data_IF_291683285338
#
_entry.id   IF_291683285338
#
_cell.length_a   1.000
_cell.length_b   1.000
_cell.length_c   1.000
_cell.angle_alpha   90.00
_cell.angle_beta   90.00
_cell.angle_gamma   90.00
#
_symmetry.space_group_name_H-M   'P 1'
#
loop_
_entity.id
_entity.type
_entity.pdbx_description
1 polymer ?
#
# COMPACT_ATOMS: atom_id res chain seq x y z
N UNK A 1 -33.38 50.32 -43.82
CA UNK A 1 -32.11 50.65 -42.98
C UNK A 1 -32.81 49.41 -41.63
N UNK A 2 -32.56 48.16 -41.51
CA UNK A 2 -32.97 47.19 -40.31
C UNK A 2 -32.25 46.02 -40.92
N UNK A 3 -30.92 46.14 -39.74
CA UNK A 3 -29.88 45.04 -39.10
C UNK A 3 -30.60 43.88 -38.20
N UNK A 4 -30.68 42.44 -39.17
CA UNK A 4 -30.72 41.33 -38.26
C UNK A 4 -29.89 41.00 -38.07
N UNK A 5 -29.66 41.22 -36.58
CA UNK A 5 -28.62 40.62 -36.10
C UNK A 5 -28.57 39.00 -35.29
N UNK A 6 -28.59 38.03 -35.81
CA UNK A 6 -28.60 36.29 -35.25
C UNK A 6 -27.86 36.51 -34.23
N UNK A 7 -28.61 36.37 -32.94
CA UNK A 7 -27.82 35.79 -32.30
C UNK A 7 -27.60 34.39 -31.71
N UNK A 8 -26.28 33.72 -32.37
CA UNK A 8 -25.93 32.37 -32.29
C UNK A 8 -25.67 31.84 -31.02
N UNK A 9 -26.62 31.59 -30.20
CA UNK A 9 -26.24 30.93 -28.84
C UNK A 9 -25.45 29.59 -29.38
N UNK A 10 -24.16 29.27 -28.91
CA UNK A 10 -23.32 28.32 -28.87
C UNK A 10 -22.88 27.47 -27.79
N UNK A 11 -23.99 26.16 -27.82
CA UNK A 11 -24.25 26.12 -26.33
C UNK A 11 -22.60 24.43 -26.60
N UNK A 12 -21.98 25.06 -25.60
CA UNK A 12 -20.93 24.37 -25.84
C UNK A 12 -21.12 23.55 -24.99
N UNK A 13 -20.97 21.68 -25.15
CA UNK A 13 -21.20 20.73 -24.47
C UNK A 13 -19.45 20.43 -23.59
N UNK A 14 -19.25 21.03 -22.74
CA UNK A 14 -18.21 20.64 -22.67
C UNK A 14 -18.64 18.99 -21.25
N UNK A 15 -17.80 18.04 -22.12
CA UNK A 15 -17.95 17.25 -21.22
C UNK A 15 -16.95 17.02 -20.13
N UNK A 16 -17.67 17.22 -18.93
CA UNK A 16 -17.24 17.24 -17.66
C UNK A 16 -16.87 15.89 -17.35
N UNK A 17 -15.38 15.36 -17.68
CA UNK A 17 -14.87 14.21 -16.87
C UNK A 17 -14.32 14.24 -16.09
N UNK A 18 -15.56 13.62 -14.85
CA UNK A 18 -15.03 13.71 -13.27
C UNK A 18 -14.07 12.49 -13.06
N UNK A 19 -13.19 13.42 -12.56
CA UNK A 19 -11.99 13.14 -12.34
C UNK A 19 -12.49 11.30 -11.29
N UNK A 20 -11.04 10.87 -11.85
CA UNK A 20 -11.43 9.11 -11.06
C UNK A 20 -10.88 9.37 -9.75
N UNK A 21 -11.37 9.06 -8.05
CA UNK A 21 -11.45 8.72 -7.19
C UNK A 21 -10.28 8.14 -6.73
N UNK A 22 -9.48 8.47 -6.60
CA UNK A 22 -8.45 6.89 -6.06
C UNK A 22 -8.42 6.64 -4.48
N UNK A 23 -8.82 7.35 -3.71
CA UNK A 23 -9.25 6.94 -2.02
C UNK A 23 -10.66 6.91 -2.09
N UNK A 24 -11.07 6.36 -1.19
CA UNK A 24 -12.74 6.54 -0.77
C UNK A 24 -12.32 6.11 0.93
N UNK A 25 -13.15 6.51 1.93
CA UNK A 25 -13.31 6.65 3.76
C UNK A 25 -14.43 6.28 3.88
N UNK A 26 -14.60 5.03 4.34
CA UNK A 26 -15.37 3.96 5.38
C UNK A 26 -15.17 4.47 7.12
N UNK A 27 -16.50 5.44 7.22
CA UNK A 27 -16.54 5.88 9.01
C UNK A 27 -16.88 4.94 9.62
N UNK A 28 -16.86 4.98 11.20
CA UNK A 28 -17.52 4.02 12.19
C UNK A 28 -17.74 4.56 13.53
N UNK A 29 -18.88 4.13 13.70
CA UNK A 29 -19.31 4.65 14.89
C UNK A 29 -18.29 4.45 15.80
N UNK A 30 -18.71 5.23 17.02
CA UNK A 30 -17.69 5.24 18.23
C UNK A 30 -17.96 3.73 18.81
N UNK A 31 -16.35 3.17 19.26
CA UNK A 31 -16.19 1.61 19.70
C UNK A 31 -16.83 0.38 18.57
N UNK A 32 -17.61 0.74 17.75
CA UNK A 32 -17.71 -0.08 16.45
C UNK A 32 -16.77 -0.59 15.53
N UNK A 33 -17.14 -1.43 14.56
CA UNK A 33 -16.66 -1.94 13.50
C UNK A 33 -17.73 -3.17 12.85
N UNK A 34 -18.68 -2.29 13.14
CA UNK A 34 -19.82 -2.29 11.98
C UNK A 34 -20.31 -1.25 11.46
N UNK A 35 -20.82 -1.57 9.81
CA UNK A 35 -20.56 -0.52 9.21
C UNK A 35 -22.26 -0.47 9.13
N UNK A 36 -23.09 0.62 8.64
CA UNK A 36 -24.19 1.05 7.55
C UNK A 36 -24.28 0.57 6.51
N UNK A 37 -25.58 0.51 5.83
CA UNK A 37 -25.38 0.35 4.76
C UNK A 37 -25.59 1.13 2.97
N UNK A 38 -25.49 2.51 3.82
CA UNK A 38 -24.85 3.53 3.05
C UNK A 38 -23.13 3.71 2.69
N UNK A 39 -22.48 2.82 3.84
CA UNK A 39 -20.64 2.97 4.00
C UNK A 39 -20.54 1.67 3.35
N UNK A 40 -21.71 0.34 2.87
CA UNK A 40 -21.41 -0.73 2.40
C UNK A 40 -21.63 -0.45 1.05
N UNK A 41 -22.75 0.65 0.12
CA UNK A 41 -22.47 0.90 -0.57
C UNK A 41 -21.32 1.95 -0.77
N UNK A 42 -20.91 2.79 -0.53
CA UNK A 42 -20.16 3.60 -0.90
C UNK A 42 -18.87 2.62 -1.12
N UNK A 43 -18.76 1.50 -0.71
CA UNK A 43 -17.25 0.67 -1.15
C UNK A 43 -17.46 -0.24 -2.35
N UNK A 44 -18.77 -0.69 -2.34
CA UNK A 44 -19.11 -1.24 -3.62
C UNK A 44 -19.25 -0.29 -4.65
N UNK A 45 -19.81 1.09 -4.92
CA UNK A 45 -19.73 2.10 -6.22
C UNK A 45 -18.61 2.75 -6.14
N UNK A 46 -17.58 2.71 -5.18
CA UNK A 46 -15.93 3.03 -5.54
C UNK A 46 -15.39 1.70 -6.02
N UNK A 47 -15.51 0.65 -6.05
CA UNK A 47 -15.03 -0.09 -6.72
C UNK A 47 -15.50 -0.55 -8.03
N UNK A 48 -16.65 -0.01 -8.59
CA UNK A 48 -17.39 -0.57 -9.62
C UNK A 48 -17.46 0.46 -10.51
N UNK A 49 -16.98 2.07 -10.00
CA UNK A 49 -16.49 2.70 -10.80
C UNK A 49 -15.37 2.97 -11.53
N UNK A 50 -14.45 2.55 -10.36
CA UNK A 50 -12.77 2.07 -10.88
C UNK A 50 -12.76 0.88 -12.13
N UNK A 51 -12.54 0.94 -13.21
CA UNK A 51 -12.08 -0.06 -13.90
C UNK A 51 -11.18 -0.98 -13.66
N UNK A 52 -12.00 -1.81 -12.81
CA UNK A 52 -11.33 -3.69 -12.62
C UNK A 52 -10.22 -3.88 -13.49
N UNK A 53 -10.08 -3.44 -14.95
CA UNK A 53 -8.91 -4.61 -15.82
C UNK A 53 -7.55 -3.53 -15.72
N UNK A 54 -7.55 -2.26 -15.04
CA UNK A 54 -6.10 -1.67 -14.53
C UNK A 54 -6.29 -1.49 -12.96
N UNK A 55 -6.83 -2.11 -12.23
CA UNK A 55 -6.38 -2.43 -10.61
C UNK A 55 -5.63 -3.22 -10.71
N UNK A 56 -4.60 -2.70 -9.78
CA UNK A 56 -3.68 -3.94 -9.72
C UNK A 56 -3.82 -4.48 -7.89
N UNK A 57 -4.01 -3.82 -7.45
CA UNK A 57 -4.41 -3.70 -5.95
C UNK A 57 -5.57 -2.81 -5.24
N UNK A 58 -6.02 -3.50 -4.04
CA UNK A 58 -6.77 -2.18 -3.36
C UNK A 58 -5.94 -2.78 -1.81
N UNK A 59 -5.97 -1.66 -1.54
CA UNK A 59 -5.55 -1.31 0.19
C UNK A 59 -5.88 -0.95 1.15
N UNK A 60 -5.91 -1.68 2.15
CA UNK A 60 -7.10 -0.84 3.35
C UNK A 60 -6.36 -1.23 4.34
N UNK A 61 -6.37 0.26 5.20
CA UNK A 61 -6.05 1.23 6.17
C UNK A 61 -6.97 1.79 7.11
N UNK A 62 -7.27 0.84 8.63
CA UNK A 62 -8.08 0.81 9.27
C UNK A 62 -7.62 1.80 10.19
N UNK A 63 -8.73 3.17 11.37
CA UNK A 63 -7.67 3.67 11.96
C UNK A 63 -8.84 3.75 13.46
N UNK A 64 -8.45 3.86 14.49
CA UNK A 64 -9.47 4.75 15.44
C UNK A 64 -9.16 6.27 15.44
N UNK A 65 -10.04 6.58 16.94
CA UNK A 65 -9.44 8.22 17.68
C UNK A 65 -8.57 7.57 18.73
N UNK A 66 -8.14 9.05 19.24
CA UNK A 66 -7.10 8.82 20.47
C UNK A 66 -7.12 8.04 21.83
N UNK A 67 -8.96 8.15 21.97
CA UNK A 67 -8.79 7.49 22.93
C UNK A 67 -8.92 5.62 23.57
N UNK A 68 -8.49 5.31 24.49
CA UNK A 68 -8.47 3.73 24.63
C UNK A 68 -7.06 3.33 24.35
N UNK A 69 -6.66 2.32 25.05
CA UNK A 69 -5.01 1.97 24.67
C UNK A 69 -5.03 1.37 23.63
N UNK A 70 -3.47 1.56 23.40
CA UNK A 70 -2.42 1.03 22.14
C UNK A 70 -3.33 -0.45 21.60
N UNK A 71 -3.58 -1.08 21.96
CA UNK A 71 -3.35 -2.82 21.91
C UNK A 71 -4.81 -3.19 21.69
N UNK A 72 -5.66 -2.38 22.28
CA UNK A 72 -7.17 -2.37 21.99
C UNK A 72 -7.51 -1.76 20.68
N UNK A 73 -6.73 0.06 20.71
CA UNK A 73 -7.06 0.37 19.25
C UNK A 73 -6.50 -0.36 18.33
N UNK A 74 -5.39 -0.97 18.12
CA UNK A 74 -4.71 -1.99 17.45
C UNK A 74 -5.44 -2.84 16.93
N UNK A 75 -6.40 -3.78 17.40
CA UNK A 75 -6.92 -4.50 17.51
C UNK A 75 -8.37 -4.01 16.67
N UNK A 76 -9.06 -3.31 17.48
CA UNK A 76 -10.03 -2.24 16.53
C UNK A 76 -10.14 -2.34 15.26
N UNK A 77 -8.86 -1.51 15.05
CA UNK A 77 -8.58 -0.93 13.67
C UNK A 77 -8.35 -2.49 12.90
N UNK A 78 -7.87 -3.13 13.17
CA UNK A 78 -8.17 -4.36 12.81
C UNK A 78 -9.31 -5.53 11.94
N UNK A 79 -10.22 -4.97 12.89
CA UNK A 79 -11.60 -5.79 13.36
C UNK A 79 -12.38 -4.91 11.76
N UNK A 80 -12.39 -3.36 12.08
CA UNK A 80 -12.29 -2.85 10.57
C UNK A 80 -12.29 -2.59 9.82
N UNK A 81 -11.13 -3.38 9.43
CA UNK A 81 -10.12 -3.74 8.01
C UNK A 81 -10.65 -4.67 7.69
N UNK A 82 -11.14 -5.90 8.47
CA UNK A 82 -11.51 -7.11 8.49
C UNK A 82 -13.29 -7.03 7.68
N UNK A 83 -13.95 -6.09 8.28
CA UNK A 83 -15.36 -5.42 7.93
C UNK A 83 -15.22 -5.20 6.54
N UNK A 84 -14.64 -4.36 6.58
CA UNK A 84 -14.40 -3.86 4.70
C UNK A 84 -14.19 -4.90 3.48
N UNK A 85 -13.07 -5.50 4.34
CA UNK A 85 -12.66 -6.87 3.20
C UNK A 85 -14.14 -7.85 3.02
N UNK A 86 -14.26 -7.68 4.26
CA UNK A 86 -15.94 -9.41 3.76
C UNK A 86 -17.15 -9.00 2.87
N UNK A 87 -17.39 -7.57 3.22
CA UNK A 87 -18.03 -6.70 2.00
C UNK A 87 -17.23 -7.01 0.50
N UNK A 88 -15.68 -6.55 0.32
CA UNK A 88 -15.42 -6.66 -0.80
C UNK A 88 -15.56 -7.98 -1.38
N UNK A 89 -15.22 -8.70 -0.44
CA UNK A 89 -15.21 -10.58 -0.68
C UNK A 89 -16.46 -11.23 -1.61
N UNK A 90 -17.45 -10.93 -0.05
CA UNK A 90 -19.02 -11.03 -0.22
C UNK A 90 -19.53 -11.07 -1.83
N UNK A 91 -19.31 -9.58 -1.91
CA UNK A 91 -18.91 -9.34 -3.75
C UNK A 91 -18.61 -9.40 -4.81
N UNK A 92 -17.82 -10.49 -4.75
CA UNK A 92 -17.24 -11.33 -5.27
C UNK A 92 -15.94 -10.70 -6.27
N UNK A 93 -15.17 -9.59 -5.21
CA UNK A 93 -14.08 -8.86 -5.50
C UNK A 93 -13.00 -9.66 -5.44
N UNK A 94 -12.19 -10.06 -6.04
CA UNK A 94 -10.72 -10.96 -6.19
C UNK A 94 -10.27 -10.67 -4.85
N UNK A 95 -10.17 -11.59 -4.09
CA UNK A 95 -9.28 -11.39 -2.78
C UNK A 95 -7.79 -11.28 -3.19
N UNK A 96 -7.09 -12.35 -4.68
CA UNK A 96 -6.06 -11.83 -4.86
C UNK A 96 -5.72 -10.26 -4.83
N UNK A 97 -6.23 -9.40 -5.11
CA UNK A 97 -6.41 -7.73 -5.66
C UNK A 97 -6.22 -7.35 -4.13
N UNK A 98 -6.47 -7.84 -3.30
CA UNK A 98 -6.94 -6.99 -2.05
C UNK A 98 -5.44 -7.69 -1.20
N UNK A 99 -4.56 -6.48 -1.08
CA UNK A 99 -2.67 -6.34 -0.78
C UNK A 99 -2.63 -6.23 0.84
N UNK A 100 -3.19 -5.26 0.78
CA UNK A 100 -2.89 -4.90 2.38
C UNK A 100 -3.56 -4.72 2.73
N UNK A 101 -4.11 -4.92 4.55
CA UNK A 101 -5.02 -5.01 5.33
C UNK A 101 -4.41 -4.85 6.55
N UNK A 102 -4.42 -3.21 7.03
CA UNK A 102 -2.96 -3.21 8.10
C UNK A 102 -4.57 -2.35 9.03
N UNK A 103 -4.26 -2.72 10.58
CA UNK A 103 -5.18 -1.71 11.37
C UNK A 103 -4.05 -0.90 12.13
N UNK A 104 -3.94 0.13 11.84
CA UNK A 104 -3.06 1.74 12.43
C UNK A 104 -3.47 2.11 13.55
N UNK A 105 -4.61 1.14 14.59
CA UNK A 105 -4.56 1.97 15.90
C UNK A 105 -4.85 3.14 15.99
N UNK A 106 -4.79 3.83 17.58
CA UNK A 106 -4.80 5.43 17.43
C UNK A 106 -4.52 6.40 16.55
N UNK A 107 -5.52 7.57 16.35
CA UNK A 107 -4.61 8.29 15.77
C UNK A 107 -4.30 9.50 16.48
N UNK A 108 -3.09 9.84 16.81
CA UNK A 108 -3.23 10.70 18.30
C UNK A 108 -3.52 11.77 17.50
N UNK A 109 -4.10 13.07 18.23
CA UNK A 109 -4.29 14.88 18.16
C UNK A 109 -3.42 15.51 19.06
N UNK A 110 -2.95 16.23 17.98
CA UNK A 110 -1.84 17.28 18.51
C UNK A 110 -2.75 18.22 19.48
N UNK A 111 -2.10 18.60 20.53
CA UNK A 111 -2.52 19.42 21.50
C UNK A 111 -3.67 20.72 21.02
N UNK A 112 -3.44 21.70 19.66
CA UNK A 112 -3.38 23.04 19.32
C UNK A 112 -4.63 22.89 18.72
N UNK A 113 -5.59 22.05 18.81
CA UNK A 113 -7.07 21.62 18.45
C UNK A 113 -8.38 20.97 18.92
N UNK A 114 -8.78 22.22 20.11
CA UNK A 114 -9.26 21.94 20.97
C UNK A 114 -10.97 22.28 20.63
N UNK A 115 -11.08 23.22 19.05
CA UNK A 115 -11.91 23.23 18.39
C UNK A 115 -12.38 22.14 17.83
N UNK A 116 -13.36 21.47 17.34
CA UNK A 116 -14.35 20.64 16.80
C UNK A 116 -13.71 19.27 17.07
N UNK A 117 -13.10 18.15 18.50
CA UNK A 117 -12.25 17.99 18.32
C UNK A 117 -13.80 16.12 18.58
N UNK A 118 -14.94 16.36 18.58
CA UNK A 118 -15.83 15.27 18.26
C UNK A 118 -15.84 14.98 17.14
N UNK A 119 -15.82 15.85 16.02
CA UNK A 119 -15.46 15.75 14.62
C UNK A 119 -14.40 14.92 14.17
N UNK A 120 -13.47 15.48 15.03
CA UNK A 120 -11.55 14.95 14.27
C UNK A 120 -12.26 13.38 14.75
N UNK A 121 -12.18 13.10 16.09
CA UNK A 121 -12.52 11.92 16.49
C UNK A 121 -13.27 11.18 15.35
N UNK A 122 -14.51 11.61 15.31
CA UNK A 122 -15.34 10.83 13.90
C UNK A 122 -15.01 10.88 13.17
N UNK A 123 -14.06 11.66 12.22
CA UNK A 123 -13.37 11.60 11.44
C UNK A 123 -12.06 10.30 10.97
N UNK A 124 -11.57 10.00 12.37
CA UNK A 124 -10.51 9.29 12.69
C UNK A 124 -10.98 7.84 12.67
N UNK A 125 -12.36 7.88 13.14
CA UNK A 125 -12.53 6.28 13.39
C UNK A 125 -13.20 6.05 11.66
N UNK A 126 -11.98 5.65 10.71
CA UNK A 126 -12.08 5.01 9.57
C UNK A 126 -11.75 3.93 9.09
N UNK A 127 -12.00 3.70 7.87
CA UNK A 127 -11.02 2.92 7.16
C UNK A 127 -10.67 3.71 5.74
N UNK A 128 -9.63 3.51 5.46
CA UNK A 128 -9.35 4.18 3.82
C UNK A 128 -9.14 3.18 2.82
N UNK A 129 -9.67 2.88 1.79
CA UNK A 129 -9.80 2.16 0.59
C UNK A 129 -9.13 2.94 -0.50
N UNK A 130 -7.67 2.22 -0.64
CA UNK A 130 -6.91 2.73 -2.28
C UNK A 130 -7.29 1.41 -3.12
N UNK A 131 -7.49 2.33 -4.16
CA UNK A 131 -7.59 1.14 -5.24
C UNK A 131 -5.89 2.34 -6.28
N UNK A 132 -5.04 0.94 -6.10
CA UNK A 132 -3.90 0.85 -6.96
C UNK A 132 -3.98 0.59 -8.38
N UNK A 133 -4.26 1.56 -9.54
CA UNK A 133 -3.75 0.73 -10.70
C UNK A 133 -2.46 0.28 -11.22
N UNK A 134 -2.50 -0.40 -12.08
CA UNK A 134 -1.32 -0.85 -12.96
C UNK A 134 -0.38 0.33 -13.49
N UNK A 135 1.25 0.33 -12.89
CA UNK A 135 1.90 1.81 -13.48
C UNK A 135 1.46 2.59 -12.89
N UNK A 136 0.71 2.52 -11.40
CA UNK A 136 0.46 3.82 -11.17
C UNK A 136 1.69 4.68 -10.63
N UNK A 137 2.67 4.07 -9.97
CA UNK A 137 4.04 4.24 -9.99
C UNK A 137 5.04 5.16 -10.78
N UNK A 138 4.35 5.06 -12.14
CA UNK A 138 5.30 5.55 -13.12
C UNK A 138 5.94 4.76 -13.87
N UNK A 139 6.38 4.72 -15.46
CA UNK A 139 6.82 4.29 -16.15
C UNK A 139 7.97 3.62 -14.89
N UNK A 140 7.89 1.98 -15.67
CA UNK A 140 9.14 1.00 -14.62
C UNK A 140 9.02 0.62 -13.41
N UNK A 141 7.73 1.07 -12.54
CA UNK A 141 7.74 1.17 -11.68
C UNK A 141 5.62 -0.34 -11.69
N UNK A 142 6.18 -1.95 -10.27
CA UNK A 142 5.47 -2.47 -10.50
C UNK A 142 5.23 -2.96 -9.22
N UNK A 143 4.24 -3.93 -9.02
CA UNK A 143 4.53 -4.02 -7.64
C UNK A 143 4.00 -6.06 -7.98
N UNK A 144 4.28 -6.61 -8.90
CA UNK A 144 4.36 -8.13 -9.31
C UNK A 144 4.75 -8.24 -9.98
N UNK A 145 5.68 -9.09 -10.70
CA UNK A 145 6.30 -10.06 -11.56
C UNK A 145 5.95 -9.90 -12.51
N UNK A 146 6.12 -9.66 -13.89
CA UNK A 146 5.59 -9.59 -15.17
C UNK A 146 6.06 -10.28 -15.98
N UNK A 147 5.46 -10.82 -17.47
CA UNK A 147 6.14 -11.82 -18.52
C UNK A 147 7.24 -10.90 -19.02
N UNK A 148 7.19 -9.52 -18.91
CA UNK A 148 8.38 -8.32 -19.75
C UNK A 148 8.32 -7.37 -19.10
N UNK A 149 9.63 -7.51 -18.62
CA UNK A 149 10.21 -6.36 -18.27
C UNK A 149 11.32 -5.84 -19.03
N UNK A 150 11.49 -4.30 -18.36
CA UNK A 150 12.98 -3.72 -19.17
C UNK A 150 13.89 -3.52 -17.58
N UNK A 151 15.15 -3.61 -18.12
CA UNK A 151 16.19 -2.98 -17.33
C UNK A 151 15.90 -1.89 -16.56
N UNK A 152 16.03 -2.17 -15.16
CA UNK A 152 15.37 -0.53 -14.97
C UNK A 152 13.87 -0.37 -13.96
N UNK A 153 13.59 -1.72 -14.07
CA UNK A 153 12.18 -1.45 -13.43
C UNK A 153 12.42 -2.01 -12.21
N UNK A 154 11.33 -1.46 -11.67
CA UNK A 154 11.28 -1.41 -9.67
C UNK A 154 10.34 -2.23 -9.50
N UNK A 155 10.03 -3.45 -8.72
CA UNK A 155 9.10 -4.27 -8.38
C UNK A 155 8.79 -3.80 -6.60
N UNK A 156 8.33 -3.26 -6.62
CA UNK A 156 7.84 -3.30 -5.02
C UNK A 156 7.05 -4.43 -4.78
N UNK A 157 7.20 -5.13 -3.77
CA UNK A 157 6.21 -6.28 -2.80
C UNK A 157 5.64 -5.44 -1.74
N UNK A 158 4.29 -5.22 -1.95
CA UNK A 158 3.63 -4.63 -0.72
C UNK A 158 3.29 -5.52 0.43
N UNK A 159 3.49 -7.25 0.01
CA UNK A 159 2.80 -7.84 0.64
C UNK A 159 4.38 -8.77 1.79
N UNK A 160 5.59 -8.28 1.09
CA UNK A 160 6.70 -8.29 2.14
C UNK A 160 7.03 -7.26 2.94
N UNK A 161 6.31 -7.86 4.15
CA UNK A 161 6.04 -6.84 5.33
C UNK A 161 7.21 -7.34 6.56
N UNK A 162 7.65 -6.11 7.15
CA UNK A 162 8.82 -6.75 8.10
C UNK A 162 8.09 -5.80 9.50
N UNK A 163 8.09 -6.63 10.63
CA UNK A 163 8.30 -5.72 12.10
C UNK A 163 8.60 -4.73 12.07
N UNK A 164 7.98 -3.88 12.93
CA UNK A 164 9.10 -2.46 13.08
C UNK A 164 10.25 -2.67 13.78
N UNK A 165 11.33 -1.95 13.06
CA UNK A 165 12.56 -2.57 13.52
C UNK A 165 13.20 -3.82 13.35
N UNK A 166 12.51 -4.68 12.60
CA UNK A 166 13.61 -6.23 12.95
C UNK A 166 13.68 -6.36 11.04
N UNK A 167 14.37 -7.36 10.39
CA UNK A 167 14.61 -7.91 9.54
C UNK A 167 13.90 -9.28 9.52
N UNK A 168 13.24 -9.75 10.12
CA UNK A 168 12.54 -11.38 10.44
C UNK A 168 11.27 -11.12 9.60
N UNK A 169 10.85 -11.88 8.49
CA UNK A 169 9.77 -12.10 7.53
C UNK A 169 8.65 -13.33 8.71
N UNK A 170 7.71 -12.45 8.18
CA UNK A 170 6.19 -12.88 9.24
C UNK A 170 5.95 -14.13 8.13
N UNK A 171 5.02 -15.33 8.59
CA UNK A 171 3.97 -16.07 7.97
C UNK A 171 4.05 -15.84 6.62
N UNK A 172 3.07 -14.54 6.70
CA UNK A 172 2.44 -14.21 5.37
C UNK A 172 3.41 -13.08 4.22
N UNK A 173 4.20 -12.95 4.85
CA UNK A 173 5.73 -12.20 4.24
C UNK A 173 5.77 -14.00 3.37
N UNK A 174 6.57 -14.94 4.20
CA UNK A 174 6.62 -16.27 3.46
C UNK A 174 6.12 -16.46 2.33
N UNK A 175 4.30 -16.50 2.49
CA UNK A 175 3.93 -17.55 1.64
C UNK A 175 3.96 -16.48 0.27
N UNK A 176 4.20 -15.08 0.71
CA UNK A 176 4.41 -13.92 -0.79
C UNK A 176 5.46 -14.65 -1.40
N UNK A 177 6.88 -14.38 -0.67
CA UNK A 177 7.82 -15.01 -0.91
C UNK A 177 7.88 -16.12 -1.84
N UNK A 178 6.46 -17.17 -0.93
CA UNK A 178 7.04 -18.13 -1.78
C UNK A 178 6.58 -18.28 -3.46
N UNK A 179 5.06 -17.27 -3.69
CA UNK A 179 4.47 -17.08 -4.84
C UNK A 179 5.61 -15.85 -5.99
N UNK A 180 6.28 -15.33 -5.10
CA UNK A 180 7.64 -14.53 -6.39
C UNK A 180 8.62 -15.27 -6.52
N UNK A 181 8.99 -16.26 -5.81
CA UNK A 181 9.74 -17.49 -6.06
C UNK A 181 9.36 -18.67 -7.14
N UNK A 182 8.37 -18.84 -7.50
CA UNK A 182 7.76 -19.92 -8.74
C UNK A 182 7.30 -18.66 -9.97
N UNK A 183 7.45 -17.17 -9.59
CA UNK A 183 7.28 -16.19 -10.90
C UNK A 183 8.67 -16.27 -11.57
N UNK A 184 9.84 -16.23 -10.10
CA UNK A 184 11.06 -16.17 -10.88
C UNK A 184 11.83 -17.51 -11.44
N UNK A 185 11.17 -18.71 -10.86
CA UNK A 185 11.67 -19.82 -11.64
C UNK A 185 11.15 -19.86 -12.95
N UNK A 186 9.77 -19.58 -13.24
CA UNK A 186 9.40 -19.45 -14.58
C UNK A 186 10.03 -18.46 -15.33
N UNK A 187 10.28 -16.97 -14.88
CA UNK A 187 11.07 -16.25 -15.30
C UNK A 187 12.24 -15.99 -15.66
N UNK A 188 13.58 -17.21 -15.76
CA UNK A 188 14.42 -17.19 -15.53
C UNK A 188 15.42 -16.15 -15.99
N UNK A 189 15.26 -15.60 -16.91
CA UNK A 189 16.23 -14.19 -17.82
C UNK A 189 16.32 -13.16 -16.92
N UNK A 190 15.58 -12.83 -16.35
CA UNK A 190 15.72 -11.50 -15.78
C UNK A 190 16.77 -12.09 -14.33
N UNK A 191 17.50 -10.36 -14.38
CA UNK A 191 18.51 -10.63 -13.07
C UNK A 191 18.22 -9.25 -12.03
N UNK A 192 18.19 -9.30 -11.18
CA UNK A 192 17.72 -8.32 -10.05
C UNK A 192 18.33 -8.20 -8.84
N UNK A 193 18.42 -6.93 -8.56
CA UNK A 193 18.74 -6.04 -7.26
C UNK A 193 17.97 -5.96 -6.21
N UNK A 194 17.68 -6.91 -4.75
CA UNK A 194 16.79 -6.50 -4.02
C UNK A 194 17.69 -5.23 -2.85
N UNK A 195 16.30 -4.45 -2.65
CA UNK A 195 16.80 -3.15 -2.04
C UNK A 195 15.33 -2.82 -0.78
N UNK A 196 16.58 -3.12 0.30
CA UNK A 196 15.84 -3.07 1.68
C UNK A 196 16.16 -1.43 2.31
N UNK A 197 14.68 -1.03 2.53
CA UNK A 197 14.49 0.51 2.85
C UNK A 197 14.05 0.32 4.32
N UNK A 198 14.12 2.07 4.78
CA UNK A 198 13.79 1.85 6.45
C UNK A 198 13.00 3.22 6.38
N UNK A 199 12.11 3.58 6.91
CA UNK A 199 11.21 4.38 7.47
C UNK A 199 11.76 5.28 8.92
N UNK A 200 11.89 6.66 8.98
CA UNK A 200 11.71 7.29 10.11
C UNK A 200 12.72 7.20 10.90
N UNK A 201 13.97 6.99 10.22
CA UNK A 201 15.31 7.53 11.08
C UNK A 201 15.84 8.86 10.76
N UNK A 202 16.33 9.40 11.80
CA UNK A 202 16.64 10.66 11.62
C UNK A 202 17.67 10.57 10.56
N UNK A 203 17.65 12.28 10.10
CA UNK A 203 18.26 12.48 8.64
C UNK A 203 19.89 12.44 9.16
N UNK A 204 20.65 12.57 10.02
CA UNK A 204 21.66 12.04 10.42
C UNK A 204 21.87 10.79 10.60
N UNK A 205 21.15 9.72 10.21
CA UNK A 205 21.66 8.53 10.29
C UNK A 205 20.87 7.56 9.33
N UNK A 206 21.76 6.75 8.24
CA UNK A 206 21.92 6.41 7.22
C UNK A 206 20.21 5.15 7.10
N UNK A 207 20.44 4.40 8.04
CA UNK A 207 20.10 3.23 8.65
C UNK A 207 18.78 2.97 10.11
N UNK A 208 18.55 2.40 9.89
CA UNK A 208 17.62 2.14 11.69
C UNK A 208 18.81 0.81 12.47
N UNK A 209 18.64 0.68 13.52
CA UNK A 209 18.94 -0.70 14.27
C UNK A 209 17.65 -1.36 14.14
N UNK A 210 18.29 -2.51 13.51
CA UNK A 210 17.65 -4.02 13.74
C UNK A 210 17.74 -4.86 15.03
N UNK A 211 16.67 -5.10 15.57
CA UNK A 211 16.49 -5.29 16.67
C UNK A 211 17.00 -6.69 17.16
N UNK A 212 17.09 -7.68 15.95
CA UNK A 212 18.08 -9.33 16.42
C UNK A 212 19.15 -8.37 16.20
N UNK A 213 19.86 -7.82 15.42
CA UNK A 213 22.07 -7.64 15.89
C UNK A 213 22.05 -6.44 16.77
N UNK A 214 21.31 -5.52 16.52
CA UNK A 214 21.49 -4.36 17.83
C UNK A 214 21.92 -3.93 16.56
N UNK A 215 22.09 -3.77 15.27
CA UNK A 215 23.30 -3.29 14.19
C UNK A 215 22.44 -2.15 13.35
N UNK A 216 23.36 -1.16 13.23
CA UNK A 216 22.39 -0.20 12.44
C UNK A 216 22.44 -0.23 10.79
N UNK A 217 22.15 -1.63 10.70
CA UNK A 217 21.92 -2.19 9.32
C UNK A 217 20.44 -3.22 8.72
N UNK A 218 19.67 -1.97 9.55
CA UNK A 218 18.36 -3.09 9.10
C UNK A 218 18.00 -3.27 7.73
N UNK A 219 17.88 -1.59 7.13
CA UNK A 219 17.61 -1.89 5.39
C UNK A 219 18.45 -2.95 4.75
N UNK A 220 19.78 -3.40 5.12
CA UNK A 220 20.47 -4.39 4.68
C UNK A 220 20.23 -5.69 4.98
N UNK A 221 19.84 -5.67 6.01
CA UNK A 221 19.34 -6.85 6.44
C UNK A 221 18.04 -7.74 6.00
N UNK A 222 17.28 -6.85 6.06
CA UNK A 222 15.51 -6.96 5.32
C UNK A 222 16.34 -7.36 3.53
N UNK A 223 16.83 -6.44 2.85
CA UNK A 223 17.30 -7.14 1.51
C UNK A 223 18.17 -8.86 1.59
N UNK A 224 18.59 -8.94 2.60
CA UNK A 224 20.26 -9.88 2.67
C UNK A 224 18.70 -11.38 2.98
N UNK A 225 18.18 -11.18 4.13
CA UNK A 225 16.79 -12.03 4.41
C UNK A 225 16.18 -12.70 3.70
N UNK A 226 15.72 -11.63 2.43
CA UNK A 226 14.98 -12.21 1.35
C UNK A 226 15.98 -12.82 0.46
N UNK A 227 17.48 -12.42 0.22
CA UNK A 227 17.96 -12.93 -1.08
C UNK A 227 18.37 -14.55 -0.30
N UNK A 228 18.14 -14.47 0.75
CA UNK A 228 18.08 -16.18 1.41
C UNK A 228 17.21 -16.98 1.48
N UNK A 229 16.10 -16.71 1.58
CA UNK A 229 14.83 -16.98 1.64
C UNK A 229 14.94 -17.37 -0.23
N UNK A 230 14.53 -16.18 -1.00
CA UNK A 230 14.73 -17.03 -2.39
C UNK A 230 15.79 -17.97 -2.57
N UNK A 231 16.82 -17.96 -2.15
CA UNK A 231 17.34 -19.01 -2.42
C UNK A 231 17.25 -20.73 -1.99
N UNK A 232 16.45 -20.10 -1.22
CA UNK A 232 15.94 -21.62 -0.20
C UNK A 232 14.83 -22.17 -1.34
N UNK A 233 14.38 -21.26 -1.74
CA UNK A 233 13.39 -21.43 -2.81
C UNK A 233 13.47 -21.73 -3.92
N UNK A 234 14.88 -22.15 -4.23
CA UNK A 234 15.71 -22.52 -5.79
C UNK A 234 15.81 -21.26 -6.82
N UNK A 235 15.62 -20.37 -6.40
CA UNK A 235 16.37 -19.13 -6.83
C UNK A 235 17.89 -18.97 -7.17
N UNK A 236 17.98 -19.30 -8.52
CA UNK A 236 19.27 -19.12 -8.41
C UNK A 236 19.87 -17.63 -8.62
N UNK A 237 20.99 -17.71 -7.23
CA UNK A 237 21.82 -16.94 -6.42
C UNK A 237 22.65 -16.29 -7.27
N UNK A 238 23.00 -16.21 -8.49
CA UNK A 238 24.06 -16.10 -9.31
C UNK A 238 22.74 -14.66 -10.02
N UNK A 239 21.40 -14.72 -10.21
CA UNK A 239 20.58 -13.84 -10.47
C UNK A 239 20.19 -12.62 -9.74
N UNK A 240 20.04 -12.46 -8.64
CA UNK A 240 20.57 -11.88 -7.29
C UNK A 240 21.42 -11.30 -6.92
N UNK A 241 21.10 -9.99 -6.94
CA UNK A 241 22.35 -9.27 -5.39
C UNK A 241 21.25 -8.63 -4.47
N UNK A 242 21.78 -7.94 -3.52
CA UNK A 242 20.83 -7.33 -2.22
C UNK A 242 21.94 -6.08 -1.83
N UNK A 243 21.01 -4.95 -1.70
CA UNK A 243 21.75 -3.40 -1.25
C UNK A 243 20.44 -2.92 0.64
N UNK A 244 20.83 -2.68 1.20
CA UNK A 244 20.70 -1.52 1.96
C UNK A 244 20.62 -0.34 1.39
N UNK A 245 19.32 -0.04 1.39
CA UNK A 245 19.09 1.50 0.72
C UNK A 245 18.98 2.89 2.07
N UNK A 246 18.99 2.20 3.15
CA UNK A 246 18.61 3.19 4.48
C UNK A 246 16.56 3.91 4.49
N UNK A 247 17.13 5.29 4.73
CA UNK A 247 16.10 6.24 4.55
C UNK A 247 16.29 6.93 3.13
N UNK A 248 17.01 6.57 2.38
CA UNK A 248 17.24 7.69 0.90
C UNK A 248 16.29 7.91 0.20
N UNK A 249 15.14 7.03 0.16
CA UNK A 249 14.18 6.92 -1.01
C UNK A 249 13.27 6.57 -0.08
N UNK A 250 12.68 7.79 0.39
CA UNK A 250 11.08 7.60 0.75
C UNK A 250 9.81 7.91 -0.52
N UNK A 251 8.88 7.01 -0.74
CA UNK A 251 8.05 7.44 -1.53
C UNK A 251 6.85 8.21 -1.32
N UNK A 252 6.68 9.26 0.04
CA UNK A 252 6.63 9.99 0.49
C UNK A 252 5.07 9.43 0.09
N UNK A 253 4.56 8.45 0.67
CA UNK A 253 3.37 7.79 0.71
C UNK A 253 2.90 7.08 1.95
N UNK A 254 3.77 7.58 3.00
CA UNK A 254 3.35 6.89 4.47
C UNK A 254 4.68 5.77 5.05
N UNK A 255 4.52 5.98 6.14
CA UNK A 255 6.03 5.28 6.21
C UNK A 255 6.05 3.85 6.35
N UNK A 256 4.92 3.11 6.15
CA UNK A 256 4.74 1.68 6.14
C UNK A 256 4.86 1.06 4.13
N UNK A 257 4.77 1.87 3.76
CA UNK A 257 5.53 1.93 2.35
C UNK A 257 6.83 2.02 2.03
N UNK A 258 7.73 3.01 3.03
CA UNK A 258 8.42 3.15 3.05
C UNK A 258 9.87 2.06 3.97
N UNK A 259 8.65 1.06 4.56
CA UNK A 259 9.43 -0.05 5.23
C UNK A 259 9.47 -1.24 4.59
N UNK A 260 9.70 -1.61 2.93
CA UNK A 260 9.57 -2.12 2.07
C UNK A 260 11.11 -2.95 1.45
N UNK A 261 10.76 -3.81 0.89
CA UNK A 261 11.73 -4.38 0.09
C UNK A 261 11.36 -4.15 -1.52
N UNK A 262 12.16 -3.92 -2.74
CA UNK A 262 11.71 -3.52 -3.98
C UNK A 262 12.85 -4.37 -4.85
N UNK A 263 12.85 -5.14 -5.83
CA UNK A 263 13.30 -5.04 -6.59
C UNK A 263 13.76 -4.38 -7.92
N UNK A 264 15.11 -4.05 -7.70
CA UNK A 264 15.66 -3.43 -9.34
C UNK A 264 15.63 -4.66 -10.15
N UNK A 265 15.43 -4.16 -11.76
CA UNK A 265 15.35 -5.36 -12.58
C UNK A 265 16.89 -4.50 -12.92
N UNK A 266 17.79 -5.49 -12.74
CA UNK A 266 19.49 -4.99 -13.69
C UNK A 266 20.06 -5.90 -14.85
N UNK A 267 19.07 -7.09 -15.46
CA UNK A 267 19.39 -7.45 -16.80
C UNK A 267 18.11 -8.46 -17.29
N UNK A 268 18.08 -8.62 -18.41
CA UNK A 268 17.44 -9.63 -19.30
C UNK A 268 17.74 -10.27 -20.13
#
# INVERSE_FOLDING_TARGET
>A
MLNYLKLITLLSFGCLFAQEKKVETIYFDFDKYSIDNQQEQAILDFVIKADTTVIESIQIYGYCDDRGNNDYNYKLSEDRVNTVKAVLTSHGFNKNKILIIEGKGRVIITEDVFANLAEIRSKNRRVDLLIVKKNSFGKGIYNSIQEKHSVGDRIYFENILFQLGSSKLSSNSKKELDKIAEQLQKNKNIEFEIRGHVCCTPSYYYDAIDRATNERKLSLNRAKIVFWYLISKNVNSLRMTYKGCGNKFPLGKGEAVDRRVEFLITKI
#
